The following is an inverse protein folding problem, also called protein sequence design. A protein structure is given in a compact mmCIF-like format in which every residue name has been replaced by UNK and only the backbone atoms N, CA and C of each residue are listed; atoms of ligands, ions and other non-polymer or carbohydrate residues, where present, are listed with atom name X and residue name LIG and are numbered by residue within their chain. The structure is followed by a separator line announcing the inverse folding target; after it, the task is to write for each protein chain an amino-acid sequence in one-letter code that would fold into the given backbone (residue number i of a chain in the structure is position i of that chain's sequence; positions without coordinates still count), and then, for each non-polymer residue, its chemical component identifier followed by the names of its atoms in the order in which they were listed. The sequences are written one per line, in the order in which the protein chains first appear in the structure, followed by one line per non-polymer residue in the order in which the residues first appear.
data_IF_946310692258
#
_entry.id   IF_946310692258
#
_cell.length_a   1.000
_cell.length_b   1.000
_cell.length_c   1.000
_cell.angle_alpha   90.00
_cell.angle_beta   90.00
_cell.angle_gamma   90.00
#
_symmetry.space_group_name_H-M   'P 1'
#
loop_
_entity.id
_entity.type
_entity.pdbx_description
1 polymer ?
#
# COMPACT_ATOMS: atom_id res chain seq x y z
N UNK A 1 -11.51 -0.72 -0.70
CA UNK A 1 -10.24 0.27 -1.07
C UNK A 1 -10.16 0.18 -2.15
N UNK A 2 -10.07 1.50 -2.52
CA UNK A 2 -10.01 1.82 -4.35
C UNK A 2 -8.22 2.52 -4.35
N UNK A 3 -7.70 2.33 -5.03
CA UNK A 3 -6.52 3.00 -5.27
C UNK A 3 -7.14 4.32 -6.34
N UNK A 4 -6.69 4.86 -6.38
CA UNK A 4 -6.94 6.55 -7.44
C UNK A 4 -5.63 6.69 -8.35
N UNK A 5 -4.80 6.29 -7.90
CA UNK A 5 -3.12 6.33 -8.67
C UNK A 5 -2.59 5.31 -7.92
N UNK A 6 -1.49 4.80 -8.97
CA UNK A 6 -0.78 4.08 -8.45
C UNK A 6 0.26 4.05 -7.41
N UNK A 7 0.65 5.62 -6.29
CA UNK A 7 0.73 5.71 -5.44
C UNK A 7 0.09 6.26 -4.20
N UNK A 8 -1.35 5.74 -4.25
CA UNK A 8 -2.42 6.03 -3.36
C UNK A 8 -2.16 5.10 -2.23
N UNK A 9 -1.75 5.36 -1.21
CA UNK A 9 -1.95 4.48 0.04
C UNK A 9 -3.16 5.03 0.97
N UNK A 10 -3.87 5.95 0.37
CA UNK A 10 -4.34 6.62 1.55
C UNK A 10 -6.08 6.23 2.31
N UNK A 11 -6.39 5.14 1.07
CA UNK A 11 -7.13 4.18 2.21
C UNK A 11 -6.95 3.34 3.51
N UNK A 12 -5.41 3.11 2.87
CA UNK A 12 -4.89 1.99 4.07
C UNK A 12 -4.43 2.49 5.05
N UNK A 13 -3.86 4.16 5.21
CA UNK A 13 -3.56 4.98 6.38
C UNK A 13 -5.07 5.45 6.62
N UNK A 14 -6.14 5.72 6.20
CA UNK A 14 -7.36 6.09 6.75
C UNK A 14 -7.59 4.52 8.04
N UNK A 15 -7.59 3.52 6.93
CA UNK A 15 -8.53 2.24 7.30
C UNK A 15 -7.66 2.31 8.91
N UNK A 16 -5.85 2.37 9.28
CA UNK A 16 -5.70 2.47 10.29
C UNK A 16 -5.62 3.27 11.01
N UNK A 17 -5.85 4.48 10.74
CA UNK A 17 -6.50 5.68 11.55
C UNK A 17 -7.36 5.91 12.04
N UNK A 18 -8.42 4.79 11.73
CA UNK A 18 -9.86 4.44 12.08
C UNK A 18 -9.37 3.36 12.99
N UNK A 19 -8.50 3.19 13.81
CA UNK A 19 -8.42 1.49 14.40
C UNK A 19 -8.91 0.27 13.95
N UNK A 20 -9.46 0.04 12.35
CA UNK A 20 -9.47 -0.99 11.87
C UNK A 20 -8.89 -2.19 12.34
N UNK A 21 -7.24 -1.88 12.36
CA UNK A 21 -6.21 -2.56 12.76
C UNK A 21 -5.15 -1.95 12.74
N UNK A 22 -3.76 -1.97 13.01
CA UNK A 22 -2.53 -1.54 13.62
C UNK A 22 -2.10 -1.76 12.17
N UNK A 23 -1.04 -0.60 12.00
CA UNK A 23 0.15 -1.07 10.91
C UNK A 23 0.89 -2.71 11.02
N UNK A 24 1.16 -2.95 12.00
CA UNK A 24 2.03 -4.11 12.63
C UNK A 24 1.16 -5.32 12.53
N UNK A 25 -0.17 -5.56 12.40
CA UNK A 25 -1.20 -6.38 12.48
C UNK A 25 -1.38 -6.90 10.34
N UNK A 26 -0.66 -5.65 9.93
CA UNK A 26 -0.80 -6.18 8.29
C UNK A 26 -0.04 -7.19 8.19
N UNK A 27 0.25 -8.53 7.37
CA UNK A 27 0.45 -9.55 6.70
C UNK A 27 0.85 -9.55 5.39
N UNK A 28 -0.26 -9.42 4.89
CA UNK A 28 -0.27 -9.32 3.10
C UNK A 28 -0.68 -8.09 2.69
N UNK A 29 -0.41 -7.66 1.98
CA UNK A 29 -1.19 -6.83 0.34
C UNK A 29 -1.35 -7.60 -0.73
N UNK A 30 -2.18 -7.33 -1.13
CA UNK A 30 -2.69 -7.88 -2.35
C UNK A 30 -3.37 -6.77 -3.13
N UNK A 31 -2.93 -6.54 -4.46
CA UNK A 31 -3.31 -5.22 -5.06
C UNK A 31 -3.48 -5.55 -6.73
N UNK A 32 -3.96 -5.02 -7.30
CA UNK A 32 -4.08 -4.35 -9.10
C UNK A 32 -3.25 -3.25 -9.78
N UNK A 33 -2.83 -3.06 -9.68
CA UNK A 33 -1.89 -1.87 -10.55
C UNK A 33 -2.15 -1.35 -12.13
N UNK A 34 -2.32 0.04 -12.14
CA UNK A 34 -3.11 0.69 -13.54
C UNK A 34 -1.92 -0.31 -15.12
N UNK A 35 -0.78 -0.56 -14.60
CA UNK A 35 0.29 -0.78 -15.62
C UNK A 35 -0.02 -1.58 -16.56
N UNK A 36 0.96 -1.89 -17.54
CA UNK A 36 0.39 -2.95 -18.90
C UNK A 36 0.44 -4.10 -18.12
N UNK A 37 0.98 -4.47 -17.21
CA UNK A 37 0.93 -6.24 -16.64
C UNK A 37 2.44 -6.77 -17.42
N UNK A 38 3.31 -6.29 -18.19
CA UNK A 38 4.47 -6.61 -18.73
C UNK A 38 5.81 -6.72 -17.84
N UNK A 39 6.75 -6.74 -18.96
CA UNK A 39 7.98 -6.87 -17.88
C UNK A 39 8.15 -5.57 -17.40
N UNK A 40 7.85 -4.07 -18.41
CA UNK A 40 8.59 -3.22 -18.33
C UNK A 40 7.55 -2.18 -17.25
N UNK A 41 6.54 -3.01 -16.63
CA UNK A 41 5.44 -2.23 -16.07
C UNK A 41 6.00 -2.16 -14.39
N UNK A 42 6.35 -0.66 -14.58
CA UNK A 42 6.99 -0.20 -13.11
C UNK A 42 5.55 0.46 -12.17
N UNK A 43 4.73 0.42 -12.47
CA UNK A 43 3.62 0.74 -11.62
C UNK A 43 3.29 -0.52 -10.49
N UNK A 44 3.90 -1.51 -10.53
CA UNK A 44 4.14 -2.17 -9.74
C UNK A 44 5.19 -1.74 -8.27
N UNK A 45 5.98 -1.36 -8.59
CA UNK A 45 7.28 -0.87 -8.12
C UNK A 45 6.41 0.06 -6.92
N UNK A 46 5.95 1.10 -7.97
CA UNK A 46 5.22 2.71 -7.16
C UNK A 46 4.62 2.65 -6.48
N UNK A 47 3.56 1.27 -6.27
CA UNK A 47 2.45 0.65 -5.24
C UNK A 47 3.35 0.14 -4.49
N UNK A 48 3.97 -0.81 -4.50
CA UNK A 48 4.61 -1.32 -3.07
C UNK A 48 5.32 -0.47 -2.21
N UNK A 49 5.84 0.60 -2.93
CA UNK A 49 7.10 1.29 -2.41
C UNK A 49 5.98 2.25 -1.30
N UNK A 50 5.02 3.02 -2.29
CA UNK A 50 3.67 3.87 -1.59
C UNK A 50 2.93 2.85 0.05
N UNK A 51 2.53 1.63 0.03
CA UNK A 51 2.15 0.89 0.93
C UNK A 51 3.05 0.88 1.61
N UNK A 52 4.57 0.50 1.46
CA UNK A 52 5.41 -0.06 2.51
C UNK A 52 5.71 1.36 3.47
N UNK A 53 5.74 2.49 2.60
CA UNK A 53 5.96 3.75 3.18
C UNK A 53 5.12 4.20 4.13
N UNK A 54 3.81 4.19 4.00
CA UNK A 54 2.46 3.90 5.27
C UNK A 54 2.39 2.91 6.26
N UNK A 55 3.08 1.81 6.26
CA UNK A 55 3.01 0.77 7.28
C UNK A 55 4.56 1.06 7.63
N UNK A 56 5.70 1.39 7.26
CA UNK A 56 6.89 2.35 8.15
C UNK A 56 6.48 3.45 8.91
N UNK A 57 5.94 4.13 8.13
CA UNK A 57 5.32 5.34 9.11
C UNK A 57 4.87 5.08 10.68
N UNK A 58 3.74 4.41 10.80
CA UNK A 58 2.84 3.65 11.71
C UNK A 58 2.63 2.37 12.53
N UNK A 59 3.75 1.97 11.87
CA UNK A 59 4.33 0.72 12.30
C UNK A 59 5.69 0.62 13.09
N UNK A 60 5.76 -0.49 13.49
CA UNK A 60 7.46 -0.32 14.72
C UNK A 60 8.58 -1.68 13.88
N UNK A 61 7.85 -2.37 12.66
CA UNK A 61 8.39 -3.22 12.28
C UNK A 61 9.57 -2.80 11.58
N UNK A 62 11.11 -3.20 11.89
CA UNK A 62 12.25 -3.18 11.27
C UNK A 62 12.57 -3.75 9.99
#
# INVERSE_FOLDING_TARGET
MELKTVQDASGLEQKIAQGAFTADQVIAVIGKTEGNGGVNDFTRILADQAFRRVLMKLGKRS
#
